data_IF_242891607222
#
_entry.id   IF_242891607222
#
_cell.length_a   1.000
_cell.length_b   1.000
_cell.length_c   1.000
_cell.angle_alpha   90.00
_cell.angle_beta   90.00
_cell.angle_gamma   90.00
#
_symmetry.space_group_name_H-M   'P 1'
#
loop_
_entity.id
_entity.type
_entity.pdbx_description
1 polymer ?
#
# COMPACT_ATOMS: atom_id res chain seq x y z
N UNK A 1 32.38 22.71 9.57
CA UNK A 1 33.03 21.55 10.21
C UNK A 1 31.67 20.56 10.90
N UNK A 2 30.81 21.34 11.26
CA UNK A 2 29.44 20.32 11.73
C UNK A 2 29.12 19.88 10.29
N UNK A 3 28.80 20.73 9.58
CA UNK A 3 27.81 20.40 8.09
C UNK A 3 28.70 19.15 7.54
N UNK A 4 29.90 19.08 7.25
CA UNK A 4 30.59 18.09 6.51
C UNK A 4 30.19 16.20 7.34
N UNK A 5 30.73 16.27 9.03
CA UNK A 5 30.48 15.38 9.58
C UNK A 5 28.89 15.00 9.76
N UNK A 6 27.87 15.95 9.70
CA UNK A 6 26.66 15.34 9.99
C UNK A 6 26.19 14.71 8.48
N UNK A 7 26.62 15.53 7.68
CA UNK A 7 25.89 14.79 6.06
C UNK A 7 26.86 13.27 5.56
N UNK A 8 27.96 13.31 6.31
CA UNK A 8 28.40 11.83 5.94
C UNK A 8 28.27 10.79 6.67
N UNK A 9 27.61 11.41 7.98
CA UNK A 9 26.68 10.41 9.10
C UNK A 9 25.63 10.08 8.65
N UNK A 10 24.41 10.83 8.22
CA UNK A 10 23.08 10.60 7.60
C UNK A 10 23.68 9.69 6.71
N UNK A 11 24.24 9.65 5.45
CA UNK A 11 24.12 8.89 4.24
C UNK A 11 25.14 7.51 4.57
N UNK A 12 26.00 7.48 5.33
CA UNK A 12 26.17 6.14 5.74
C UNK A 12 25.11 5.00 7.03
N UNK A 13 24.19 6.21 7.53
CA UNK A 13 22.82 5.30 8.13
C UNK A 13 21.84 5.17 6.70
N UNK A 14 21.74 5.83 6.06
CA UNK A 14 20.77 5.57 4.78
C UNK A 14 21.60 4.47 4.13
N UNK A 15 22.64 4.14 4.16
CA UNK A 15 23.37 3.18 3.51
C UNK A 15 23.50 1.71 3.82
N UNK A 16 23.44 1.78 5.53
CA UNK A 16 23.31 0.80 5.62
C UNK A 16 22.07 0.24 6.47
N UNK A 17 20.83 1.23 6.25
CA UNK A 17 19.70 1.21 6.63
C UNK A 17 18.54 0.43 5.70
N UNK A 18 18.55 1.43 4.56
CA UNK A 18 17.69 1.35 3.55
C UNK A 18 18.43 0.04 2.29
N UNK A 19 16.79 -0.19 1.88
CA UNK A 19 16.77 -1.49 0.74
C UNK A 19 17.61 -1.07 -0.12
N UNK A 20 17.75 -1.68 -1.39
CA UNK A 20 18.82 -1.52 -2.34
C UNK A 20 18.06 -0.96 -3.39
N UNK A 21 16.52 -0.98 -3.31
CA UNK A 21 15.34 -0.50 -4.15
C UNK A 21 15.68 0.74 -3.58
N UNK A 22 15.29 1.33 -2.34
CA UNK A 22 15.41 2.86 -2.22
C UNK A 22 16.47 3.53 -2.05
N UNK A 23 17.52 2.63 -1.71
CA UNK A 23 19.16 3.71 -1.20
C UNK A 23 18.99 5.01 -2.10
N UNK A 24 18.98 4.61 -3.50
CA UNK A 24 19.32 5.84 -3.89
C UNK A 24 18.17 7.04 -4.02
N UNK A 25 16.74 6.89 -3.92
CA UNK A 25 15.45 8.08 -3.68
C UNK A 25 16.20 8.19 -2.19
N UNK A 26 16.58 7.63 -0.88
CA UNK A 26 17.19 7.84 0.17
C UNK A 26 18.24 8.47 0.18
N UNK A 27 18.92 8.89 -0.66
CA UNK A 27 20.61 9.75 -0.65
C UNK A 27 20.05 10.97 -1.00
N UNK A 28 19.62 10.67 -2.38
CA UNK A 28 18.95 12.13 -2.71
C UNK A 28 18.17 13.22 -1.81
N UNK A 29 17.34 12.27 -0.92
CA UNK A 29 16.54 12.84 0.01
C UNK A 29 16.86 14.02 1.33
N UNK A 30 18.59 12.58 1.54
CA UNK A 30 19.38 13.26 2.77
C UNK A 30 20.26 13.78 2.28
N UNK A 31 20.17 14.28 1.20
CA UNK A 31 21.33 15.80 0.58
C UNK A 31 21.07 17.08 0.47
N UNK A 32 21.57 17.10 1.58
CA UNK A 32 21.37 19.14 2.23
C UNK A 32 21.65 19.77 1.21
N UNK A 33 22.52 19.57 0.39
CA UNK A 33 23.14 20.54 -0.62
C UNK A 33 22.03 21.29 -1.37
N UNK A 34 20.92 20.45 -1.36
CA UNK A 34 19.84 21.06 -2.33
C UNK A 34 18.18 21.19 -0.70
N UNK A 35 18.64 21.17 0.36
CA UNK A 35 17.93 21.23 1.05
C UNK A 35 16.92 22.44 1.05
N UNK A 36 17.98 23.46 1.31
CA UNK A 36 17.33 25.23 0.80
C UNK A 36 16.14 25.06 0.32
N UNK A 37 16.25 25.01 -1.15
CA UNK A 37 15.66 25.10 -2.06
C UNK A 37 14.42 24.16 -2.13
N UNK A 38 14.52 23.02 -1.79
CA UNK A 38 13.69 22.02 -0.93
C UNK A 38 12.66 22.78 -0.15
N UNK A 39 13.05 23.05 0.54
CA UNK A 39 12.06 23.52 1.87
C UNK A 39 11.76 25.07 1.52
N UNK A 40 11.90 25.44 0.50
CA UNK A 40 11.37 26.77 0.09
C UNK A 40 9.93 27.06 0.30
N UNK A 41 9.05 27.34 1.13
CA UNK A 41 7.45 27.75 1.21
C UNK A 41 7.25 26.20 1.82
N UNK A 42 8.12 25.46 2.27
CA UNK A 42 7.40 24.43 2.65
C UNK A 42 7.48 23.91 4.22
N UNK A 43 6.34 23.88 4.89
CA UNK A 43 6.35 23.32 6.27
C UNK A 43 7.30 21.99 6.64
N UNK A 44 7.60 21.64 5.62
CA UNK A 44 8.38 19.89 5.69
C UNK A 44 8.37 19.34 4.80
N UNK A 45 9.69 18.41 4.40
CA UNK A 45 9.37 17.56 3.45
C UNK A 45 9.67 15.88 3.80
N UNK A 46 8.86 15.38 3.46
CA UNK A 46 9.09 14.07 3.84
C UNK A 46 9.25 12.72 2.66
N UNK A 47 9.89 11.76 3.51
CA UNK A 47 10.58 10.84 2.59
C UNK A 47 10.44 9.15 3.33
N UNK A 48 9.42 8.33 2.83
CA UNK A 48 8.89 7.43 3.23
C UNK A 48 9.86 5.96 2.65
N UNK A 49 11.01 4.94 3.19
CA UNK A 49 11.68 4.45 2.77
C UNK A 49 11.61 3.12 3.69
N UNK A 50 11.85 1.48 3.02
CA UNK A 50 11.82 0.41 3.72
C UNK A 50 13.23 -0.08 4.60
N UNK A 51 13.75 -0.11 6.00
CA UNK A 51 14.71 -1.02 6.18
C UNK A 51 14.51 -2.08 6.18
N UNK A 52 15.63 -2.72 6.31
CA UNK A 52 16.14 -4.60 6.49
C UNK A 52 15.75 -4.41 7.89
N UNK A 53 15.62 -3.82 9.14
CA UNK A 53 15.36 -4.46 10.28
C UNK A 53 13.39 -4.14 10.93
N UNK A 54 13.53 -2.61 10.45
CA UNK A 54 11.91 -2.21 11.12
C UNK A 54 10.96 -2.02 10.52
N UNK A 55 11.44 -2.40 9.40
CA UNK A 55 10.22 -2.24 7.99
C UNK A 55 9.67 -0.75 7.66
N UNK A 56 8.71 -0.41 7.41
CA UNK A 56 8.71 0.95 6.67
C UNK A 56 8.99 2.22 7.72
N UNK A 57 9.76 3.11 7.91
CA UNK A 57 10.29 4.27 7.69
C UNK A 57 10.07 5.65 7.38
N UNK A 58 9.47 7.06 8.20
CA UNK A 58 9.01 8.12 7.19
C UNK A 58 10.96 9.10 8.07
N UNK A 59 11.36 9.19 7.10
CA UNK A 59 12.15 10.02 7.42
C UNK A 59 11.51 11.89 6.77
N UNK A 60 11.86 13.36 7.64
CA UNK A 60 11.51 14.42 7.89
C UNK A 60 12.14 15.32 8.19
N UNK A 61 12.10 16.53 7.05
CA UNK A 61 13.40 17.63 7.22
C UNK A 61 12.41 18.99 7.56
N UNK A 62 12.24 19.73 8.50
CA UNK A 62 11.00 20.75 8.95
C UNK A 62 12.31 21.41 9.38
N UNK A 63 11.70 22.79 8.41
CA UNK A 63 12.75 24.29 9.05
C UNK A 63 12.31 24.55 10.35
N UNK A 64 13.10 25.20 11.20
CA UNK A 64 12.93 25.47 12.62
C UNK A 64 13.02 27.43 12.24
N UNK A 65 14.10 27.73 11.83
CA UNK A 65 14.09 28.86 11.64
C UNK A 65 15.12 29.52 10.30
N UNK A 66 14.95 31.21 9.78
CA UNK A 66 15.51 31.51 8.77
C UNK A 66 16.45 32.94 9.08
N UNK A 67 17.52 33.35 8.73
CA UNK A 67 17.76 34.37 8.79
C UNK A 67 17.33 35.81 8.27
N UNK A 68 17.47 36.72 8.64
CA UNK A 68 16.91 38.00 7.84
C UNK A 68 16.80 38.23 6.61
N UNK A 69 17.51 37.47 5.93
CA UNK A 69 17.55 37.19 4.30
C UNK A 69 16.70 36.23 3.67
N UNK A 70 16.29 35.69 4.69
CA UNK A 70 15.60 34.28 4.49
C UNK A 70 16.13 33.10 4.24
N UNK A 71 17.20 33.02 4.34
CA UNK A 71 17.80 31.76 4.59
C UNK A 71 17.58 30.92 5.31
N UNK A 72 17.72 29.26 5.09
CA UNK A 72 17.40 28.36 6.19
C UNK A 72 18.65 28.38 7.15
N UNK A 73 18.59 28.56 8.48
CA UNK A 73 19.90 28.94 9.30
C UNK A 73 19.87 27.32 10.16
N UNK A 74 18.26 26.64 10.63
CA UNK A 74 17.94 25.70 11.07
C UNK A 74 17.54 25.04 10.75
N UNK A 75 17.98 23.45 10.60
CA UNK A 75 16.94 22.49 10.18
C UNK A 75 16.38 21.45 11.12
N UNK A 76 15.63 20.63 11.63
CA UNK A 76 15.26 19.34 12.42
C UNK A 76 14.93 18.30 10.98
N UNK A 77 16.15 16.97 11.51
CA UNK A 77 15.82 16.02 11.01
C UNK A 77 15.37 15.44 11.75
N UNK A 78 14.56 14.08 11.31
CA UNK A 78 13.75 13.37 12.10
C UNK A 78 13.46 11.96 11.43
N UNK A 79 13.69 10.57 12.10
CA UNK A 79 12.86 9.25 11.77
C UNK A 79 12.09 8.99 12.24
N UNK A 80 11.06 8.21 12.15
CA UNK A 80 10.02 7.68 12.62
C UNK A 80 9.78 6.14 12.09
N UNK A 81 9.53 5.36 12.67
CA UNK A 81 8.91 4.22 12.39
C UNK A 81 7.69 4.18 11.99
N UNK A 82 7.03 4.02 11.26
CA UNK A 82 5.49 3.50 10.54
C UNK A 82 5.05 2.51 10.17
N UNK A 83 5.90 0.99 10.46
CA UNK A 83 5.12 -0.04 9.96
C UNK A 83 3.66 -0.37 10.64
N UNK A 84 3.62 0.14 11.64
CA UNK A 84 2.21 -0.19 12.03
C UNK A 84 0.99 0.87 11.90
N UNK A 85 1.40 1.79 11.30
CA UNK A 85 0.60 2.96 10.39
C UNK A 85 0.48 2.13 9.01
N UNK A 86 1.50 1.59 8.44
CA UNK A 86 1.38 1.36 7.01
C UNK A 86 0.31 -0.29 6.98
N UNK A 87 0.66 -1.24 8.66
CA UNK A 87 0.17 -2.42 8.28
C UNK A 87 -2.00 -1.67 8.39
N UNK A 88 -2.26 -0.97 9.49
CA UNK A 88 -3.24 -0.27 9.62
C UNK A 88 -3.45 0.39 8.46
N UNK A 89 -2.83 0.78 7.49
CA UNK A 89 -3.73 1.53 6.11
C UNK A 89 -3.95 0.37 5.02
N UNK A 90 -3.04 -0.71 5.12
CA UNK A 90 -2.76 -2.18 4.12
C UNK A 90 -4.08 -2.73 4.95
N UNK A 91 -4.45 -2.98 6.33
CA UNK A 91 -5.51 -3.87 6.54
C UNK A 91 -6.97 -3.26 5.93
N UNK A 92 -7.24 -1.69 6.14
CA UNK A 92 -8.11 -0.80 5.69
C UNK A 92 -8.21 -1.29 4.27
N UNK A 93 -7.48 -0.98 3.33
CA UNK A 93 -7.36 -1.52 2.02
C UNK A 93 -8.04 -2.69 2.02
N UNK A 94 -7.58 -3.76 2.49
CA UNK A 94 -8.28 -5.01 2.36
C UNK A 94 -9.31 -5.43 3.04
N UNK A 95 -9.94 -4.49 3.63
CA UNK A 95 -10.90 -4.63 4.19
C UNK A 95 -12.50 -3.93 3.42
N UNK A 96 -11.64 -2.83 3.01
CA UNK A 96 -12.99 -2.14 1.72
C UNK A 96 -12.73 -2.73 0.64
N UNK A 97 -11.92 -3.69 -0.24
CA UNK A 97 -12.11 -3.97 -1.10
C UNK A 97 -12.28 -5.49 -1.41
N UNK A 98 -12.27 -6.28 -0.01
CA UNK A 98 -12.29 -7.83 -0.07
C UNK A 98 -13.51 -8.68 0.14
N UNK A 99 -14.29 -9.53 -0.22
CA UNK A 99 -15.24 -10.03 0.63
C UNK A 99 -14.82 -11.03 1.65
N UNK A 100 -15.20 -10.86 2.81
CA UNK A 100 -14.27 -11.40 3.92
C UNK A 100 -14.29 -12.86 4.32
N UNK A 101 -15.46 -13.37 3.71
CA UNK A 101 -15.76 -15.18 3.63
C UNK A 101 -14.89 -15.79 2.74
N UNK A 102 -14.64 -15.27 1.54
CA UNK A 102 -13.83 -15.32 0.24
C UNK A 102 -12.74 -15.63 -0.23
N UNK A 103 -12.19 -13.94 0.58
CA UNK A 103 -11.03 -13.71 0.22
C UNK A 103 -10.99 -12.88 -1.05
N UNK A 104 -12.05 -12.84 -1.99
CA UNK A 104 -12.20 -12.80 -3.46
C UNK A 104 -12.53 -11.18 -3.30
N UNK A 105 -12.43 -10.48 -4.22
CA UNK A 105 -12.91 -8.89 -4.44
C UNK A 105 -14.37 -8.72 -4.27
N UNK A 106 -14.21 -7.81 -3.07
CA UNK A 106 -16.04 -7.54 -3.21
C UNK A 106 -16.61 -6.87 -4.45
N UNK A 107 -18.18 -6.62 -4.13
CA UNK A 107 -18.33 -6.26 -5.32
C UNK A 107 -18.32 -4.89 -6.10
N UNK A 108 -17.73 -4.34 -4.99
CA UNK A 108 -17.72 -2.39 -5.10
C UNK A 108 -16.66 -2.43 -5.82
N UNK A 109 -15.49 -3.23 -5.68
CA UNK A 109 -13.91 -3.34 -5.86
C UNK A 109 -13.77 -4.13 -7.39
N UNK A 110 -14.63 -5.28 -7.29
CA UNK A 110 -14.64 -5.83 -8.95
C UNK A 110 -14.98 -5.11 -10.17
N UNK A 111 -16.70 -4.38 -9.54
CA UNK A 111 -16.77 -3.23 -10.38
C UNK A 111 -16.08 -2.58 -11.08
N UNK A 112 -15.48 -1.56 -10.20
CA UNK A 112 -14.48 -1.30 -10.01
C UNK A 112 -13.17 -1.16 -11.43
N UNK A 113 -12.30 -2.61 -11.08
CA UNK A 113 -12.05 -3.22 -12.01
C UNK A 113 -12.33 -3.54 -13.41
N UNK A 114 -13.28 -3.60 -13.38
CA UNK A 114 -14.10 -4.52 -14.36
C UNK A 114 -14.28 -3.04 -15.42
N UNK A 115 -14.43 -1.86 -14.67
CA UNK A 115 -14.94 -0.10 -15.58
C UNK A 115 -13.14 0.02 -16.09
N UNK A 116 -12.71 -0.40 -14.84
CA UNK A 116 -11.40 -0.11 -15.88
C UNK A 116 -10.11 -0.40 -16.95
N UNK A 117 -10.86 -2.11 -17.10
CA UNK A 117 -10.61 -2.80 -18.12
C UNK A 117 -11.36 -2.21 -19.43
N UNK A 118 -12.82 -1.91 -19.10
CA UNK A 118 -13.40 -1.69 -20.23
C UNK A 118 -12.91 -0.31 -20.81
N UNK A 119 -12.60 0.50 -20.04
CA UNK A 119 -11.78 2.10 -20.35
C UNK A 119 -10.46 1.95 -21.34
N UNK A 120 -9.95 0.74 -21.06
CA UNK A 120 -8.38 0.07 -21.52
C UNK A 120 -8.64 -0.35 -22.85
N UNK A 121 -9.83 -0.57 -23.42
CA UNK A 121 -10.41 -1.34 -24.72
C UNK A 121 -9.87 -2.63 -25.05
N UNK A 122 -9.47 -3.48 -23.74
CA UNK A 122 -8.56 -4.48 -23.92
C UNK A 122 -9.70 -5.62 -23.81
N UNK A 123 -10.40 -6.78 -24.86
CA UNK A 123 -11.15 -7.37 -24.87
C UNK A 123 -11.40 -8.28 -23.67
N UNK A 124 -12.26 -9.02 -23.25
CA UNK A 124 -12.65 -9.86 -22.20
C UNK A 124 -13.75 -10.73 -22.64
N UNK A 125 -14.03 -11.81 -21.12
CA UNK A 125 -15.10 -12.66 -21.64
C UNK A 125 -15.43 -12.12 -19.99
N UNK A 126 -16.63 -12.02 -19.84
CA UNK A 126 -17.54 -11.45 -18.39
C UNK A 126 -18.43 -12.85 -18.11
N UNK A 127 -18.18 -13.86 -16.25
CA UNK A 127 -18.79 -14.66 -16.41
C UNK A 127 -19.32 -14.13 -15.08
N UNK A 128 -20.72 -14.54 -15.20
CA UNK A 128 -21.36 -14.77 -14.04
C UNK A 128 -21.88 -16.00 -13.81
N UNK A 129 -21.32 -16.62 -12.42
CA UNK A 129 -21.21 -17.53 -12.02
C UNK A 129 -22.79 -17.66 -10.42
N UNK A 130 -23.36 -19.14 -10.56
CA UNK A 130 -24.36 -19.08 -9.22
C UNK A 130 -24.30 -20.66 -9.04
N UNK A 131 -24.68 -20.74 -7.67
CA UNK A 131 -24.78 -21.97 -6.96
C UNK A 131 -26.19 -22.46 -7.26
N UNK A 132 -26.18 -23.87 -7.99
CA UNK A 132 -27.69 -24.17 -8.51
C UNK A 132 -28.09 -24.90 -6.82
N UNK A 133 -29.20 -24.40 -6.55
CA UNK A 133 -29.78 -25.28 -5.15
C UNK A 133 -29.21 -24.96 -4.21
N UNK A 134 -28.48 -24.07 -3.93
CA UNK A 134 -27.61 -23.31 -2.72
C UNK A 134 -28.22 -23.05 -1.35
N UNK A 135 -29.77 -22.87 -1.85
CA UNK A 135 -30.86 -22.87 -0.29
C UNK A 135 -31.18 -24.11 0.06
N UNK A 136 -31.13 -25.45 -0.99
CA UNK A 136 -30.97 -26.45 -0.24
C UNK A 136 -29.92 -27.11 0.77
N UNK A 137 -29.14 -26.68 0.10
CA UNK A 137 -27.64 -26.80 1.08
C UNK A 137 -27.48 -26.72 2.30
N UNK A 138 -28.39 -25.56 2.65
CA UNK A 138 -28.37 -24.54 3.57
C UNK A 138 -29.17 -25.31 4.70
N UNK A 139 -30.95 -25.69 4.16
CA UNK A 139 -31.70 -26.09 4.59
C UNK A 139 -31.35 -26.96 5.39
N UNK A 140 -30.78 -28.29 4.57
CA UNK A 140 -30.39 -29.35 4.41
C UNK A 140 -29.24 -30.04 5.60
N UNK A 141 -28.22 -29.04 5.64
CA UNK A 141 -26.76 -29.02 6.46
C UNK A 141 -26.70 -27.90 6.93
N UNK A 142 -27.27 -27.08 6.86
CA UNK A 142 -27.05 -25.59 8.03
C UNK A 142 -26.45 -24.85 6.74
N UNK A 143 -26.38 -23.12 7.47
CA UNK A 143 -25.26 -22.36 6.54
C UNK A 143 -24.06 -22.33 7.05
N UNK A 144 -23.36 -22.98 8.11
CA UNK A 144 -22.21 -23.11 7.99
C UNK A 144 -21.26 -24.26 7.03
N UNK A 145 -22.19 -25.10 6.65
CA UNK A 145 -21.98 -25.62 5.58
C UNK A 145 -21.95 -25.29 3.89
N UNK A 146 -23.11 -24.11 4.23
CA UNK A 146 -23.03 -23.51 2.86
C UNK A 146 -22.20 -22.36 2.99
N UNK A 147 -21.69 -21.90 3.31
CA UNK A 147 -20.72 -20.86 3.90
C UNK A 147 -19.26 -21.58 3.23
N UNK A 148 -18.74 -22.83 3.90
CA UNK A 148 -17.48 -23.67 3.17
C UNK A 148 -17.75 -24.12 1.48
N UNK A 149 -19.09 -24.17 1.48
CA UNK A 149 -19.24 -24.86 -0.16
C UNK A 149 -18.67 -23.60 -1.36
N UNK A 150 -19.57 -21.97 -0.66
CA UNK A 150 -19.23 -20.50 -1.09
C UNK A 150 -17.43 -20.88 -1.00
N UNK A 151 -16.97 -21.07 -0.03
CA UNK A 151 -15.51 -20.72 0.22
C UNK A 151 -14.54 -21.48 -1.20
N UNK A 152 -15.05 -22.91 -0.95
CA UNK A 152 -14.81 -24.15 -1.68
C UNK A 152 -14.38 -23.79 -3.73
N UNK A 153 -15.57 -23.33 -3.77
CA UNK A 153 -16.03 -22.23 -4.74
C UNK A 153 -15.02 -21.49 -5.22
N UNK A 154 -15.26 -20.32 -4.35
CA UNK A 154 -14.42 -19.38 -4.48
C UNK A 154 -12.87 -19.69 -4.69
N UNK A 155 -12.51 -20.56 -3.61
CA UNK A 155 -10.69 -20.95 -3.97
C UNK A 155 -10.34 -21.79 -5.15
N UNK A 156 -11.54 -22.38 -5.35
CA UNK A 156 -11.60 -23.24 -6.78
C UNK A 156 -11.34 -21.93 -7.98
N UNK A 157 -12.31 -20.96 -7.82
CA UNK A 157 -12.40 -20.22 -9.35
C UNK A 157 -10.81 -19.38 -9.45
N UNK A 158 -10.08 -18.83 -7.89
CA UNK A 158 -9.04 -18.04 -8.01
C UNK A 158 -8.16 -19.05 -8.36
N UNK A 159 -7.86 -20.75 -7.78
CA UNK A 159 -7.07 -20.70 -8.69
C UNK A 159 -6.87 -21.33 -9.92
N UNK A 160 -8.64 -21.46 -10.48
CA UNK A 160 -8.52 -21.65 -11.89
C UNK A 160 -7.92 -20.51 -13.13
N UNK A 161 -8.36 -19.20 -12.67
CA UNK A 161 -7.89 -18.03 -12.86
C UNK A 161 -6.21 -17.39 -12.88
N UNK A 162 -6.27 -16.87 -13.76
CA UNK A 162 -4.98 -16.00 -13.82
C UNK A 162 -5.21 -14.95 -12.88
N UNK A 163 -3.97 -14.12 -12.81
CA UNK A 163 -3.58 -13.41 -11.73
C UNK A 163 -4.14 -12.12 -12.53
N UNK A 164 -4.00 -11.98 -13.69
CA UNK A 164 -4.51 -10.84 -14.57
C UNK A 164 -6.06 -10.84 -14.55
N UNK A 165 -6.82 -11.76 -14.23
CA UNK A 165 -7.73 -11.86 -13.94
C UNK A 165 -9.03 -11.41 -12.99
N UNK A 166 -10.38 -10.71 -12.88
CA UNK A 166 -10.99 -10.33 -11.69
C UNK A 166 -11.34 -11.20 -10.98
N UNK A 167 -11.55 -12.14 -10.10
CA UNK A 167 -12.55 -12.93 -9.53
C UNK A 167 -13.55 -12.25 -8.24
N UNK A 168 -14.28 -11.95 -8.42
CA UNK A 168 -15.45 -11.56 -7.35
C UNK A 168 -16.27 -11.93 -6.38
N UNK A 169 -17.05 -11.73 -5.56
CA UNK A 169 -18.65 -12.15 -5.36
C UNK A 169 -19.18 -10.75 -4.97
N UNK A 170 -20.59 -10.91 -6.05
CA UNK A 170 -21.13 -10.39 -5.61
C UNK A 170 -21.76 -9.82 -4.52
N UNK A 171 -22.65 -11.30 -3.82
CA UNK A 171 -23.08 -11.39 -2.86
C UNK A 171 -23.69 -12.88 -3.09
N UNK A 172 -24.45 -13.56 -1.81
CA UNK A 172 -25.46 -14.14 -1.25
C UNK A 172 -24.27 -15.81 -2.01
N UNK A 173 -24.69 -16.43 -2.80
CA UNK A 173 -24.13 -18.05 -3.48
C UNK A 173 -23.63 -17.37 -5.00
N UNK A 174 -23.65 -15.95 -5.21
CA UNK A 174 -23.16 -15.50 -6.34
C UNK A 174 -21.53 -14.51 -6.43
#
# INVERSE_FOLDING_TARGET
EIRDDFCGHIKNIAEKMCTESQLQESLEFVDISTLEERLLGENSITHEFTDKISGWNRSRFIPVDYDEDGKLLHVLFCIECIEEEKKRENRLIYLAQTDLMTGLCNRGSGEKKITEFLKEKTGGLLCLVDCDKFKSINDNYGHSVGDKVIIAIAEKLQKTCRDSDVVLRLGGDE
#
